data_IF_240776346914
#
_entry.id   IF_240776346914
#
_cell.length_a   1.000
_cell.length_b   1.000
_cell.length_c   1.000
_cell.angle_alpha   90.00
_cell.angle_beta   90.00
_cell.angle_gamma   90.00
#
_symmetry.space_group_name_H-M   'P 1'
#
loop_
_entity.id
_entity.type
_entity.pdbx_description
1 polymer ?
#
# COMPACT_ATOMS: atom_id res chain seq x y z
N UNK A 1 12.51 6.60 -5.35
CA UNK A 1 11.66 5.90 -5.35
C UNK A 1 10.80 5.15 -4.25
N UNK A 2 9.58 5.50 -3.74
CA UNK A 2 9.51 4.08 -2.62
C UNK A 2 8.75 3.38 -3.04
N UNK A 3 9.23 2.01 -2.76
CA UNK A 3 9.23 0.94 -3.58
C UNK A 3 8.05 0.65 -2.66
N UNK A 4 7.24 0.14 -2.99
CA UNK A 4 5.74 -0.78 -1.92
C UNK A 4 5.31 -1.86 -2.47
N UNK A 5 5.34 -2.40 -0.96
CA UNK A 5 5.06 -4.33 -1.00
C UNK A 5 3.90 -4.37 -0.87
N UNK A 6 2.82 -5.50 -1.87
CA UNK A 6 1.62 -6.07 -1.12
C UNK A 6 2.03 -7.68 -1.59
N UNK A 7 1.64 -8.27 -0.16
CA UNK A 7 2.16 -9.76 -0.47
C UNK A 7 3.30 -10.10 -0.59
N UNK A 8 4.35 -9.76 -0.55
CA UNK A 8 5.89 -9.99 -1.01
C UNK A 8 6.05 -9.16 -2.47
N UNK A 9 5.12 -8.98 -3.24
CA UNK A 9 4.81 -8.62 -4.55
C UNK A 9 5.42 -6.86 -4.83
N UNK A 10 6.22 -6.28 -5.61
CA UNK A 10 6.61 -5.06 -5.95
C UNK A 10 5.07 -4.49 -6.64
N UNK A 11 4.54 -3.00 -6.01
CA UNK A 11 3.11 -2.78 -6.36
C UNK A 11 3.38 -1.13 -7.27
N UNK A 12 4.79 -0.93 -7.37
CA UNK A 12 4.73 0.10 -7.94
C UNK A 12 4.72 0.27 -9.09
N UNK A 13 4.38 -0.90 -10.25
CA UNK A 13 3.61 -0.61 -11.47
C UNK A 13 2.13 -0.62 -10.86
N UNK A 14 1.55 -1.20 -10.65
CA UNK A 14 -0.07 -0.67 -10.10
C UNK A 14 -0.39 0.43 -9.60
N UNK A 15 0.71 1.09 -8.38
CA UNK A 15 0.44 2.50 -8.40
C UNK A 15 0.84 3.49 -9.28
N UNK A 16 1.94 3.32 -10.59
CA UNK A 16 1.68 3.77 -11.55
C UNK A 16 0.37 3.66 -12.78
N UNK A 17 -0.14 2.17 -12.64
CA UNK A 17 -1.34 2.57 -13.26
C UNK A 17 -2.39 3.29 -12.82
N UNK A 18 -2.61 3.06 -11.41
CA UNK A 18 -4.24 3.88 -10.63
C UNK A 18 -3.34 5.74 -11.08
N UNK A 19 -2.53 5.89 -11.35
CA UNK A 19 -1.95 7.57 -11.27
C UNK A 19 -2.16 7.98 -12.98
N UNK A 20 -2.06 6.83 -13.64
CA UNK A 20 -1.93 6.77 -14.92
C UNK A 20 -4.10 7.04 -15.35
N UNK A 21 -4.87 6.40 -14.62
CA UNK A 21 -6.07 6.05 -15.26
C UNK A 21 -6.56 7.54 -14.25
N UNK A 22 -5.97 7.90 -13.01
CA UNK A 22 -6.54 9.21 -12.51
C UNK A 22 -5.84 10.74 -13.41
N UNK A 23 -5.16 10.71 -14.07
CA UNK A 23 -4.37 11.37 -15.39
C UNK A 23 -5.90 11.31 -16.29
N UNK A 24 -5.49 9.96 -16.55
CA UNK A 24 -6.65 10.07 -17.88
C UNK A 24 -7.99 10.53 -17.76
N UNK A 25 -8.45 10.22 -16.32
CA UNK A 25 -10.03 10.72 -16.30
C UNK A 25 -9.77 12.43 -16.06
N UNK A 26 -8.45 12.94 -15.26
CA UNK A 26 -8.53 14.24 -15.15
C UNK A 26 -8.78 15.06 -16.57
N UNK A 27 -8.03 14.97 -17.56
CA UNK A 27 -7.58 15.15 -18.79
C UNK A 27 -9.03 14.66 -19.75
N UNK A 28 -10.05 13.78 -19.42
CA UNK A 28 -10.94 13.53 -20.31
C UNK A 28 -12.07 14.54 -19.65
N UNK A 29 -12.48 14.76 -18.18
CA UNK A 29 -12.83 15.66 -17.82
C UNK A 29 -12.86 17.17 -18.37
N UNK A 30 -11.55 17.56 -17.83
CA UNK A 30 -11.14 18.97 -18.48
C UNK A 30 -11.45 19.15 -20.19
N UNK A 31 -11.07 18.23 -20.61
CA UNK A 31 -11.60 18.55 -22.02
C UNK A 31 -12.59 19.00 -22.68
N UNK A 32 -14.29 18.61 -21.53
CA UNK A 32 -15.20 18.97 -22.13
C UNK A 32 -15.83 20.69 -21.92
N UNK A 33 -14.47 21.40 -21.46
CA UNK A 33 -14.24 22.55 -21.02
C UNK A 33 -13.63 23.47 -22.38
N UNK A 34 -12.68 22.42 -22.87
CA UNK A 34 -12.22 23.35 -24.33
C UNK A 34 -12.85 22.70 -25.67
N UNK A 35 -13.67 21.19 -25.49
CA UNK A 35 -14.27 20.84 -26.77
C UNK A 35 -15.43 21.90 -27.50
N UNK A 36 -15.78 22.45 -28.35
CA UNK A 36 -16.89 23.15 -28.63
C UNK A 36 -18.20 22.83 -29.06
N UNK A 37 -19.44 23.02 -28.92
CA UNK A 37 -20.55 22.22 -28.89
C UNK A 37 -20.95 22.01 -30.28
N UNK A 38 -20.52 22.32 -31.51
CA UNK A 38 -20.27 21.86 -32.66
C UNK A 38 -19.60 20.70 -33.09
N UNK A 39 -19.11 20.50 -32.32
CA UNK A 39 -18.78 18.60 -32.43
C UNK A 39 -19.69 18.05 -32.11
N UNK A 40 -20.23 17.23 -33.53
CA UNK A 40 -21.13 15.63 -33.54
C UNK A 40 -20.68 14.85 -33.20
N UNK A 41 -19.87 14.94 -31.85
CA UNK A 41 -19.22 13.41 -31.04
C UNK A 41 -20.70 12.70 -30.46
N UNK A 42 -20.87 11.44 -31.34
CA UNK A 42 -21.98 10.42 -30.91
C UNK A 42 -21.84 10.16 -29.47
N UNK A 43 -20.78 10.82 -28.71
CA UNK A 43 -20.82 10.66 -26.94
C UNK A 43 -21.43 11.87 -26.48
N UNK A 44 -22.45 11.56 -25.47
CA UNK A 44 -23.22 12.68 -24.67
C UNK A 44 -21.98 13.39 -23.73
N UNK A 45 -21.99 14.68 -23.93
CA UNK A 45 -20.90 15.27 -23.38
C UNK A 45 -20.93 15.40 -21.87
N UNK A 46 -22.12 15.15 -21.22
CA UNK A 46 -22.26 15.23 -19.81
C UNK A 46 -21.93 13.41 -19.49
N UNK A 47 -22.25 12.85 -20.61
CA UNK A 47 -22.63 11.28 -20.18
C UNK A 47 -20.63 10.85 -20.08
N UNK A 48 -19.36 11.21 -20.90
CA UNK A 48 -18.20 11.54 -21.13
C UNK A 48 -17.73 12.12 -19.67
N UNK A 49 -18.03 13.53 -19.47
CA UNK A 49 -17.46 13.72 -17.71
C UNK A 49 -18.31 12.94 -16.66
N UNK A 50 -19.09 12.67 -16.56
CA UNK A 50 -19.77 11.69 -15.80
C UNK A 50 -18.82 10.05 -15.42
N UNK A 51 -18.38 9.69 -16.73
CA UNK A 51 -18.11 8.23 -16.16
C UNK A 51 -16.48 8.85 -16.27
N UNK A 52 -16.01 9.87 -16.80
CA UNK A 52 -14.04 10.48 -16.42
C UNK A 52 -14.22 10.71 -14.75
N UNK A 53 -15.22 11.23 -14.67
CA UNK A 53 -14.93 12.25 -13.26
C UNK A 53 -15.23 10.72 -12.13
N UNK A 54 -16.04 10.05 -12.21
CA UNK A 54 -16.27 8.45 -11.83
C UNK A 54 -14.86 7.53 -11.46
N UNK A 55 -14.71 7.42 -13.04
CA UNK A 55 -13.32 6.57 -13.27
C UNK A 55 -11.99 7.31 -12.57
N UNK A 56 -11.84 8.62 -12.21
CA UNK A 56 -10.74 8.85 -11.48
C UNK A 56 -10.72 8.82 -9.93
N UNK A 57 -11.87 9.35 -9.58
CA UNK A 57 -12.63 9.06 -8.27
C UNK A 57 -12.03 7.78 -7.74
N UNK A 58 -12.76 6.34 -8.18
CA UNK A 58 -12.66 5.20 -8.03
C UNK A 58 -11.10 4.38 -8.03
N UNK A 59 -10.16 5.41 -9.33
CA UNK A 59 -8.73 5.44 -9.23
C UNK A 59 -7.93 5.65 -7.77
N UNK A 60 -8.55 6.47 -7.72
CA UNK A 60 -7.70 7.18 -6.68
C UNK A 60 -8.25 7.14 -5.47
N UNK A 61 -9.53 6.60 -4.86
CA UNK A 61 -9.76 5.25 -3.48
C UNK A 61 -9.09 3.80 -3.86
N UNK A 62 -8.94 3.48 -4.79
CA UNK A 62 -8.06 2.10 -5.14
C UNK A 62 -7.00 2.60 -4.46
N UNK A 63 -6.43 3.23 -5.29
CA UNK A 63 -4.57 4.16 -4.85
C UNK A 63 -4.38 4.11 -3.23
N UNK A 64 -5.20 5.28 -2.46
CA UNK A 64 -5.43 5.32 -1.10
C UNK A 64 -5.18 3.42 -0.62
N UNK A 65 -6.15 3.16 -0.94
CA UNK A 65 -6.70 2.03 -0.02
C UNK A 65 -5.73 0.41 -0.34
N UNK A 66 -4.94 0.76 -1.29
CA UNK A 66 -4.00 -0.15 -1.60
C UNK A 66 -2.51 0.05 -0.91
N UNK A 67 -1.96 1.54 -1.33
CA UNK A 67 -0.97 2.17 -0.97
C UNK A 67 -0.91 1.74 1.00
N UNK A 68 -2.47 2.21 1.62
CA UNK A 68 -2.34 2.15 3.26
C UNK A 68 -2.07 0.35 3.26
N UNK A 69 -2.12 -0.50 2.62
CA UNK A 69 -1.83 -1.81 2.90
C UNK A 69 -0.65 -2.52 2.72
N UNK A 70 0.19 -1.60 1.67
CA UNK A 70 1.28 -1.70 1.14
C UNK A 70 2.55 -1.35 2.01
N UNK A 71 3.35 -2.46 1.91
CA UNK A 71 4.73 -1.81 3.08
C UNK A 71 5.94 -1.44 2.25
N UNK A 72 6.20 -0.73 2.92
CA UNK A 72 7.86 0.13 2.34
C UNK A 72 8.58 -0.85 2.49
N UNK A 73 10.09 -0.42 2.03
CA UNK A 73 11.07 -0.84 2.23
C UNK A 73 11.54 -1.13 3.45
N UNK A 74 11.76 -0.10 3.78
CA UNK A 74 11.56 0.32 5.57
C UNK A 74 11.50 -0.94 6.76
N UNK A 75 9.76 -0.87 6.23
CA UNK A 75 9.18 -2.18 6.71
C UNK A 75 9.25 -3.15 6.73
N UNK A 76 9.91 -3.75 5.73
CA UNK A 76 9.97 -5.01 5.07
C UNK A 76 11.40 -5.22 5.86
N UNK A 77 12.58 -4.57 5.42
CA UNK A 77 13.57 -4.40 6.04
C UNK A 77 13.52 -4.43 7.61
N UNK A 78 13.15 -3.88 8.67
CA UNK A 78 12.49 -4.41 10.12
C UNK A 78 12.23 -6.13 9.92
N UNK A 79 11.23 -6.22 9.03
CA UNK A 79 10.82 -7.42 9.18
C UNK A 79 11.94 -8.67 8.87
N UNK A 80 13.01 -8.29 7.93
CA UNK A 80 13.89 -8.88 7.77
C UNK A 80 14.77 -9.22 9.36
N UNK A 81 15.27 -7.78 9.63
CA UNK A 81 16.29 -7.72 10.81
C UNK A 81 15.27 -8.51 11.94
N UNK A 82 14.33 -8.88 12.61
CA UNK A 82 13.44 -9.23 13.54
C UNK A 82 13.54 -10.68 13.24
N UNK A 83 13.47 -11.02 12.06
CA UNK A 83 13.49 -12.76 11.66
C UNK A 83 15.15 -13.30 12.32
N UNK A 84 15.92 -12.78 11.55
CA UNK A 84 17.11 -13.12 11.05
C UNK A 84 18.25 -12.89 12.24
N UNK A 85 18.31 -11.28 12.93
CA UNK A 85 19.29 -10.73 13.54
C UNK A 85 18.70 -10.89 15.02
N UNK A 86 17.24 -11.20 15.28
CA UNK A 86 16.89 -10.82 16.69
C UNK A 86 16.42 -12.67 17.25
N UNK A 87 16.36 -12.81 18.41
CA UNK A 87 16.41 -13.84 19.00
C UNK A 87 14.96 -13.22 19.73
N UNK A 88 13.71 -14.34 19.33
CA UNK A 88 12.43 -14.16 20.30
C UNK A 88 12.43 -14.61 21.69
N UNK A 89 11.94 -13.78 22.94
CA UNK A 89 12.61 -14.55 24.26
C UNK A 89 11.43 -14.98 24.88
N UNK A 90 10.19 -13.70 24.57
CA UNK A 90 9.06 -14.01 25.00
C UNK A 90 7.44 -13.25 24.23
N UNK A 91 6.63 -14.03 24.18
CA UNK A 91 5.61 -13.58 23.23
C UNK A 91 4.98 -13.31 24.27
N UNK A 92 3.41 -12.34 23.81
CA UNK A 92 2.30 -11.84 24.32
C UNK A 92 2.16 -11.40 25.37
N UNK A 93 3.40 -10.39 25.52
CA UNK A 93 3.40 -9.84 27.00
C UNK A 93 2.13 -8.97 27.15
N UNK A 94 0.98 -9.00 28.39
CA UNK A 94 0.41 -8.12 28.30
C UNK A 94 0.49 -6.69 29.10
N UNK A 95 0.54 -5.45 28.50
CA UNK A 95 1.02 -4.37 28.69
C UNK A 95 -0.33 -3.47 29.63
N UNK A 96 -1.41 -3.92 29.42
CA UNK A 96 -2.71 -3.62 30.03
C UNK A 96 -4.30 -3.76 29.57
N UNK A 97 -4.58 -3.91 29.66
CA UNK A 97 -6.49 -3.99 29.59
C UNK A 97 -6.48 -3.21 28.43
N UNK A 98 -6.17 -2.25 27.45
CA UNK A 98 -6.39 -1.67 26.61
C UNK A 98 -5.20 -1.54 25.33
N UNK A 99 -4.16 -2.41 25.38
CA UNK A 99 -2.94 -2.18 24.80
C UNK A 99 -2.99 -3.55 24.18
N UNK A 100 -2.32 -3.51 23.06
CA UNK A 100 -2.01 -4.75 22.33
C UNK A 100 -0.88 -5.39 22.76
N UNK A 101 -0.80 -6.61 22.84
CA UNK A 101 0.43 -7.29 23.55
C UNK A 101 1.45 -7.41 22.50
N UNK A 102 3.00 -7.45 23.43
CA UNK A 102 3.84 -7.03 23.23
C UNK A 102 4.83 -8.02 22.60
N UNK A 103 5.63 -8.65 22.09
CA UNK A 103 7.05 -9.34 21.94
C UNK A 103 8.08 -8.97 22.37
N UNK A 104 8.62 -9.60 22.90
CA UNK A 104 10.19 -9.35 23.45
C UNK A 104 10.81 -9.64 22.83
N UNK A 105 11.83 -9.29 21.78
CA UNK A 105 12.82 -9.51 21.01
C UNK A 105 14.71 -9.32 21.56
N UNK A 106 15.10 -10.14 21.70
CA UNK A 106 16.69 -9.63 21.80
C UNK A 106 17.86 -9.49 20.53
N UNK A 107 17.80 -8.86 20.30
CA UNK A 107 18.82 -8.19 18.96
C UNK A 107 20.08 -7.63 19.40
N UNK A 108 21.30 -8.68 19.38
CA UNK A 108 22.36 -8.53 19.53
C UNK A 108 22.59 -8.02 21.00
N UNK A 109 21.94 -8.45 22.14
CA UNK A 109 21.88 -7.68 23.45
C UNK A 109 21.40 -6.58 23.90
N UNK A 110 20.55 -6.22 22.33
CA UNK A 110 19.17 -4.72 23.17
C UNK A 110 17.65 -6.19 22.75
N UNK A 111 17.17 -5.78 24.07
CA UNK A 111 16.34 -6.09 24.37
C UNK A 111 14.86 -5.22 23.79
N UNK A 112 14.43 -5.21 22.81
CA UNK A 112 13.37 -4.86 22.03
C UNK A 112 11.46 -4.90 22.37
N UNK A 113 11.25 -4.58 22.56
CA UNK A 113 9.55 -4.52 22.70
C UNK A 113 9.05 -4.09 21.63
N UNK A 114 8.00 -5.20 20.84
CA UNK A 114 7.27 -4.73 19.71
C UNK A 114 6.24 -5.25 19.77
N UNK A 115 4.92 -4.52 18.98
CA UNK A 115 3.71 -4.79 19.33
C UNK A 115 3.18 -6.34 18.53
N UNK A 116 2.56 -7.29 18.92
CA UNK A 116 2.38 -8.55 18.23
C UNK A 116 1.77 -8.60 16.49
N UNK A 117 1.29 -7.45 16.92
CA UNK A 117 0.15 -7.31 15.39
C UNK A 117 0.71 -7.16 14.31
N UNK A 118 1.74 -6.35 14.72
CA UNK A 118 2.73 -5.29 13.97
C UNK A 118 3.85 -6.88 13.46
N UNK A 119 4.68 -7.10 14.92
CA UNK A 119 5.38 -8.58 14.67
C UNK A 119 5.44 -9.25 13.33
N UNK A 120 3.89 -10.04 13.95
CA UNK A 120 3.33 -11.50 12.88
C UNK A 120 3.35 -10.76 11.17
N UNK A 121 2.64 -9.73 11.24
CA UNK A 121 2.74 -8.94 9.96
C UNK A 121 3.96 -8.95 8.95
N UNK A 122 4.75 -8.03 9.58
CA UNK A 122 6.31 -7.82 9.33
C UNK A 122 7.11 -9.20 8.87
N UNK A 123 7.07 -10.06 9.89
CA UNK A 123 7.64 -11.19 9.48
C UNK A 123 6.49 -12.28 8.69
N UNK A 124 5.67 -11.81 8.68
CA UNK A 124 4.73 -12.89 7.42
C UNK A 124 5.12 -11.80 6.04
N UNK A 125 5.40 -10.55 6.20
CA UNK A 125 5.24 -10.25 4.32
C UNK A 125 7.21 -10.21 4.23
N UNK A 126 7.57 -10.53 5.23
CA UNK A 126 9.24 -10.82 4.76
C UNK A 126 9.42 -12.30 4.19
N UNK A 127 8.94 -12.78 4.90
CA UNK A 127 8.48 -14.89 4.56
C UNK A 127 8.39 -14.52 2.75
N UNK A 128 7.18 -14.13 2.62
CA UNK A 128 5.97 -13.79 1.11
C UNK A 128 7.21 -13.37 0.47
N UNK A 129 7.94 -12.46 0.62
CA UNK A 129 9.02 -11.61 -0.14
C UNK A 129 10.24 -12.58 -0.63
N UNK A 130 10.90 -13.21 0.92
CA UNK A 130 11.67 -14.54 0.58
C UNK A 130 11.13 -15.54 -0.46
N UNK A 131 10.23 -15.89 -0.55
CA UNK A 131 10.21 -17.07 -1.05
C UNK A 131 9.43 -16.54 -2.49
N UNK A 132 9.33 -15.16 -3.08
CA UNK A 132 9.12 -15.11 -4.07
C UNK A 132 10.51 -14.39 -4.86
N UNK A 133 11.42 -14.00 -4.46
CA UNK A 133 13.15 -13.83 -4.50
C UNK A 133 14.41 -14.80 -4.83
N UNK A 134 14.39 -16.18 -4.07
CA UNK A 134 14.92 -17.29 -3.85
C UNK A 134 14.32 -18.31 -5.15
#
# INVERSE_FOLDING_TARGET
>A
MRTYYLEGNNIAWLNGVWLLLIFIGVVGALAMFVIPEKINLRVCRANTFFFSALMAVLAFGMLIGFSSRSFTKDELEAGRHWKNDCKLLEVNIPTGTFTDTVNKLDCAGVTINVPKPEYDVYIRQWKLYEAKNK
#
